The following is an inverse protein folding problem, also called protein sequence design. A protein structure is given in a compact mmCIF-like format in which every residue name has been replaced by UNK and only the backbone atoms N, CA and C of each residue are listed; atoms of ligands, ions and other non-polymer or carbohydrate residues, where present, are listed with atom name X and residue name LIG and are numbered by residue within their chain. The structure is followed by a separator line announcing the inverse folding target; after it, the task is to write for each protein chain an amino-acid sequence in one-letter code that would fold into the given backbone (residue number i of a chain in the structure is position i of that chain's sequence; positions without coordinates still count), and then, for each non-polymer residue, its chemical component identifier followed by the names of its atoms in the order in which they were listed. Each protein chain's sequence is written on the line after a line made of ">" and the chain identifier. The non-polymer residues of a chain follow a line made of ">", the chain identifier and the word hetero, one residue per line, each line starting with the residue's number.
data_IF_005708737560
#
_entry.id   IF_005708737560
#
_cell.length_a   1.000
_cell.length_b   1.000
_cell.length_c   1.000
_cell.angle_alpha   90.00
_cell.angle_beta   90.00
_cell.angle_gamma   90.00
#
_symmetry.space_group_name_H-M   'P 1'
#
loop_
_entity.id
_entity.type
_entity.pdbx_description
1 polymer ?
#
# COMPACT_ATOMS: atom_id res chain seq x y z
N UNK A 1 -13.75 2.72 -2.83
CA UNK A 1 -13.11 0.96 -3.85
C UNK A 1 -12.54 1.57 -4.79
N UNK A 2 -12.89 2.88 -5.93
CA UNK A 2 -12.05 3.32 -7.06
C UNK A 2 -10.70 3.43 -6.75
N UNK A 3 -10.16 4.46 -5.22
CA UNK A 3 -9.05 4.27 -4.81
C UNK A 3 -8.03 3.20 -4.53
N UNK A 4 -8.43 2.35 -4.51
CA UNK A 4 -8.08 0.42 -3.88
C UNK A 4 -7.55 -0.14 -5.27
N UNK A 5 -8.93 -0.10 -6.05
CA UNK A 5 -8.42 -0.20 -7.56
C UNK A 5 -7.02 0.12 -8.31
N UNK A 6 -7.48 1.68 -8.27
CA UNK A 6 -5.96 2.18 -8.27
C UNK A 6 -4.90 1.80 -8.00
N UNK A 7 -4.75 2.19 -6.78
CA UNK A 7 -3.60 1.55 -5.80
C UNK A 7 -2.75 0.35 -6.32
N UNK A 8 -4.22 -0.90 -6.25
CA UNK A 8 -3.56 -1.88 -7.18
C UNK A 8 -2.90 -1.99 -8.69
N UNK A 9 -4.17 -1.60 -9.22
CA UNK A 9 -2.94 -1.22 -11.00
C UNK A 9 -1.88 -0.38 -11.20
N UNK A 10 -1.68 0.27 -10.21
CA UNK A 10 -0.55 1.27 -10.25
C UNK A 10 1.01 0.00 -9.97
N UNK A 11 0.30 -0.09 -8.72
CA UNK A 11 1.33 -1.38 -8.22
C UNK A 11 1.62 -2.17 -9.04
N UNK A 12 0.86 -3.17 -9.51
CA UNK A 12 0.96 -3.86 -10.73
C UNK A 12 1.66 -3.30 -12.13
N UNK A 13 1.84 -1.97 -12.42
CA UNK A 13 2.19 -1.11 -13.50
C UNK A 13 3.45 -1.04 -13.19
N UNK A 14 3.90 -0.39 -11.95
CA UNK A 14 5.38 -0.42 -11.53
C UNK A 14 5.95 -1.47 -11.23
N UNK A 15 5.84 -2.46 -10.58
CA UNK A 15 6.36 -3.42 -10.38
C UNK A 15 6.43 -4.26 -11.57
N UNK A 16 5.35 -4.62 -12.13
CA UNK A 16 5.37 -5.56 -13.67
C UNK A 16 6.56 -4.90 -14.59
N UNK A 17 6.23 -3.65 -15.07
CA UNK A 17 7.31 -2.94 -15.45
C UNK A 17 8.78 -3.32 -15.21
N UNK A 18 9.25 -3.36 -13.73
CA UNK A 18 10.56 -3.88 -13.47
C UNK A 18 10.51 -5.14 -12.92
N UNK A 19 9.77 -6.16 -13.14
CA UNK A 19 9.88 -7.59 -13.45
C UNK A 19 10.80 -7.42 -15.28
N UNK A 20 9.78 -6.88 -16.10
CA UNK A 20 10.14 -6.86 -17.36
C UNK A 20 11.88 -6.29 -17.19
N UNK A 21 12.07 -5.35 -16.84
CA UNK A 21 13.25 -4.67 -17.07
C UNK A 21 14.11 -5.90 -16.36
N UNK A 22 13.93 -6.34 -15.31
CA UNK A 22 15.28 -7.19 -14.57
C UNK A 22 15.44 -8.34 -15.56
N UNK A 23 14.37 -8.72 -16.15
CA UNK A 23 14.40 -10.15 -17.40
C UNK A 23 14.70 -9.41 -17.98
N UNK A 24 14.78 -8.59 -18.91
CA UNK A 24 15.63 -8.35 -20.35
C UNK A 24 16.67 -8.19 -19.60
N UNK A 25 17.31 -7.28 -18.92
CA UNK A 25 18.48 -7.03 -18.28
C UNK A 25 19.52 -8.02 -17.93
N UNK A 26 18.87 -9.04 -17.41
CA UNK A 26 19.45 -10.58 -17.09
C UNK A 26 19.94 -9.91 -15.33
N UNK A 27 19.12 -9.18 -14.86
CA UNK A 27 19.48 -8.36 -13.20
C UNK A 27 19.69 -9.26 -12.33
N UNK A 28 20.05 -9.24 -11.19
CA UNK A 28 19.39 -9.81 -9.85
C UNK A 28 18.37 -10.69 -9.21
N UNK A 29 18.55 -11.87 -9.61
CA UNK A 29 17.49 -12.93 -8.82
C UNK A 29 16.87 -12.34 -7.33
N UNK A 30 17.71 -11.44 -6.30
CA UNK A 30 17.27 -10.67 -5.40
C UNK A 30 16.10 -9.55 -5.32
N UNK A 31 16.68 -9.01 -6.61
CA UNK A 31 15.65 -7.74 -7.65
C UNK A 31 14.16 -8.46 -7.48
N UNK A 32 14.22 -9.38 -8.51
CA UNK A 32 13.67 -10.16 -8.99
C UNK A 32 12.17 -10.40 -8.03
N UNK A 33 12.87 -11.25 -7.16
CA UNK A 33 12.08 -12.07 -6.09
C UNK A 33 11.33 -10.48 -5.83
N UNK A 34 12.10 -9.39 -5.03
CA UNK A 34 11.37 -8.29 -4.42
C UNK A 34 10.26 -7.97 -5.23
N UNK A 35 10.64 -7.99 -6.74
CA UNK A 35 9.80 -7.35 -7.83
C UNK A 35 7.99 -7.45 -7.95
N UNK A 36 8.30 -9.46 -7.55
CA UNK A 36 7.29 -10.26 -8.23
C UNK A 36 6.72 -9.97 -6.97
N UNK A 37 7.50 -10.50 -5.55
CA UNK A 37 6.03 -9.82 -4.14
C UNK A 37 5.34 -9.15 -3.90
N UNK A 38 6.13 -7.69 -4.29
CA UNK A 38 5.06 -6.86 -4.50
C UNK A 38 4.21 -6.62 -6.15
N UNK A 39 4.67 -7.33 -6.96
CA UNK A 39 3.64 -7.10 -7.69
C UNK A 39 2.01 -8.29 -7.79
N UNK A 40 2.83 -9.35 -6.66
CA UNK A 40 1.55 -10.26 -6.22
C UNK A 40 1.24 -9.65 -5.33
N UNK A 41 1.51 -8.47 -4.78
CA UNK A 41 0.92 -7.87 -3.60
C UNK A 41 -0.63 -7.35 -3.67
N UNK A 42 -0.30 -6.44 -5.01
CA UNK A 42 -0.84 -5.69 -5.89
C UNK A 42 -2.47 -6.32 -6.57
N UNK A 43 -2.07 -8.10 -6.67
CA UNK A 43 -3.01 -9.00 -7.36
C UNK A 43 -4.06 -9.13 -6.10
N UNK A 44 -2.97 -9.03 -4.71
CA UNK A 44 -3.99 -9.71 -3.38
C UNK A 44 -4.59 -8.45 -3.07
N UNK A 45 -4.44 -7.00 -3.49
CA UNK A 45 -5.50 -6.04 -3.04
C UNK A 45 -6.46 -6.43 -3.70
N UNK A 46 -6.01 -6.76 -5.23
CA UNK A 46 -7.40 -6.39 -5.78
C UNK A 46 -8.20 -7.52 -5.82
N UNK A 47 -7.54 -8.62 -5.21
CA UNK A 47 -8.50 -9.64 -4.94
C UNK A 47 -9.23 -9.89 -3.93
N UNK A 48 -8.71 -9.23 -2.80
CA UNK A 48 -9.33 -8.83 -1.30
C UNK A 48 -10.35 -7.88 -1.36
N UNK A 49 -9.82 -6.97 -2.39
CA UNK A 49 -11.57 -5.49 -2.15
C UNK A 49 -12.50 -6.33 -2.82
N UNK A 50 -12.58 -7.31 -4.11
CA UNK A 50 -13.91 -8.39 -4.27
C UNK A 50 -14.08 -9.05 -3.01
N UNK A 51 -13.47 -10.14 -2.57
CA UNK A 51 -13.57 -10.62 -1.65
C UNK A 51 -14.13 -10.47 -0.10
N UNK A 52 -13.87 -8.98 -0.27
CA UNK A 52 -14.85 -8.48 1.29
C UNK A 52 -13.48 -8.61 2.63
N UNK A 53 -12.31 -9.12 2.27
CA UNK A 53 -11.36 -9.36 2.72
C UNK A 53 -10.24 -8.33 3.05
N UNK A 54 -10.51 -7.08 2.11
CA UNK A 54 -9.33 -6.02 2.66
C UNK A 54 -8.75 -5.67 3.52
N UNK A 55 -9.01 -5.22 4.35
CA UNK A 55 -8.87 -4.76 5.56
C UNK A 55 -6.89 -5.05 5.69
N UNK A 56 -6.75 -6.24 6.22
CA UNK A 56 -5.35 -6.27 6.67
C UNK A 56 -3.99 -7.04 5.59
N UNK A 57 -4.73 -6.75 4.42
CA UNK A 57 -4.18 -7.23 2.93
C UNK A 57 -3.71 -5.68 2.52
N UNK A 58 -4.49 -4.89 2.47
CA UNK A 58 -4.28 -3.43 2.45
C UNK A 58 -3.19 -3.02 3.34
N UNK A 59 -3.20 -3.26 4.63
CA UNK A 59 -2.52 -2.46 5.61
C UNK A 59 -0.93 -3.07 5.32
N UNK A 60 -0.64 -4.24 5.14
CA UNK A 60 0.72 -4.78 4.16
C UNK A 60 1.08 -4.24 3.33
N UNK A 61 -0.15 -4.08 2.41
CA UNK A 61 0.11 -3.36 0.84
C UNK A 61 0.59 -2.25 1.06
N UNK A 62 0.27 -0.90 2.21
CA UNK A 62 0.66 0.31 2.29
C UNK A 62 2.04 0.09 3.25
N UNK A 63 1.98 -0.54 3.78
CA UNK A 63 3.26 -0.52 4.56
C UNK A 63 4.28 -1.47 3.99
N UNK A 64 4.20 -2.09 3.55
CA UNK A 64 5.14 -2.68 2.26
C UNK A 64 5.66 -1.50 1.07
N UNK A 65 4.24 -0.78 1.03
CA UNK A 65 4.84 0.33 -0.31
C UNK A 65 5.67 1.07 0.08
N UNK A 66 5.48 1.85 1.50
CA UNK A 66 6.57 2.45 2.02
C UNK A 66 7.29 2.49 2.09
N UNK A 67 7.90 0.97 2.99
CA UNK A 67 8.79 0.48 3.15
C UNK A 67 10.04 0.47 2.31
N UNK A 68 9.52 -0.20 0.95
CA UNK A 68 10.48 -0.19 -0.22
C UNK A 68 10.73 0.99 -0.64
N UNK A 69 9.94 1.88 -0.55
CA UNK A 69 10.57 3.68 -1.55
C UNK A 69 11.09 4.41 -0.27
N UNK A 70 10.92 4.18 0.60
CA UNK A 70 11.94 4.80 1.59
C UNK A 70 13.24 4.15 1.95
N UNK A 71 13.56 2.45 1.20
CA UNK A 71 14.98 2.44 1.28
C UNK A 71 15.35 2.64 -0.49
N UNK A 72 14.29 2.56 -1.35
CA UNK A 72 14.66 2.53 -2.91
C UNK A 72 15.13 4.02 -3.41
N UNK A 73 14.23 4.68 -2.78
CA UNK A 73 14.56 6.25 -2.93
C UNK A 73 16.00 7.37 -2.84
N UNK A 74 15.99 7.09 -1.82
CA UNK A 74 17.87 7.10 -1.42
C UNK A 74 18.90 6.93 -2.00
N UNK A 75 18.66 5.13 -1.96
CA UNK A 75 19.70 4.20 -2.88
C UNK A 75 19.65 5.27 -4.24
N UNK A 76 18.64 5.42 -4.61
CA UNK A 76 18.73 6.02 -6.15
C UNK A 76 19.37 7.44 -6.55
N UNK A 77 18.31 8.43 -5.56
CA UNK A 77 19.28 9.87 -5.20
C UNK A 77 20.43 10.41 -4.98
N UNK A 78 20.78 9.42 -4.00
CA UNK A 78 22.51 9.75 -3.78
C UNK A 78 23.63 9.37 -4.14
N UNK A 79 22.70 7.78 -5.45
CA UNK A 79 23.38 7.46 -6.24
C UNK A 79 23.90 8.28 -7.34
N UNK A 80 25.53 8.90 -7.64
CA UNK A 80 26.60 9.55 -8.79
C UNK A 80 26.24 9.26 -10.08
N UNK A 81 25.86 8.06 -10.03
CA UNK A 81 25.91 7.47 -11.39
C UNK A 81 24.87 7.49 -12.32
N UNK A 82 23.53 7.95 -11.57
CA UNK A 82 22.30 7.83 -11.95
C UNK A 82 22.20 9.31 -12.76
N UNK A 83 21.44 9.56 -13.69
CA UNK A 83 21.11 10.61 -14.36
C UNK A 83 20.11 11.46 -13.65
N UNK A 84 20.00 12.71 -13.89
CA UNK A 84 18.58 13.43 -13.20
C UNK A 84 17.14 13.08 -13.15
N UNK A 85 17.26 12.59 -14.89
CA UNK A 85 15.98 11.86 -15.35
C UNK A 85 15.42 11.08 -14.94
N UNK A 86 16.35 9.93 -14.19
CA UNK A 86 16.28 8.46 -14.03
C UNK A 86 15.63 8.58 -12.33
N UNK A 87 16.34 10.06 -11.52
CA UNK A 87 16.04 10.18 -10.22
C UNK A 87 14.95 10.83 -9.98
N UNK A 88 14.05 11.78 -10.86
CA UNK A 88 12.96 12.01 -11.07
C UNK A 88 11.69 11.23 -11.40
N UNK A 89 11.81 10.60 -12.16
CA UNK A 89 10.89 9.45 -12.53
C UNK A 89 10.51 8.63 -11.30
N UNK A 90 11.72 7.60 -10.77
CA UNK A 90 11.73 6.98 -9.47
C UNK A 90 11.14 7.78 -8.46
N UNK A 91 11.72 8.65 -7.80
CA UNK A 91 10.79 9.71 -7.06
C UNK A 91 9.55 9.74 -7.18
N UNK A 92 8.86 10.21 -8.52
CA UNK A 92 7.22 11.01 -8.79
C UNK A 92 6.68 9.35 -8.51
N UNK A 93 7.59 8.57 -8.70
CA UNK A 93 6.79 6.92 -8.95
C UNK A 93 6.19 6.48 -7.39
N UNK A 94 7.79 7.07 -6.33
CA UNK A 94 7.66 6.94 -5.11
C UNK A 94 6.33 7.34 -4.54
N UNK A 95 6.41 9.00 -4.73
CA UNK A 95 4.90 9.94 -4.60
C UNK A 95 3.85 9.61 -4.56
N UNK A 96 3.67 8.88 -6.40
CA UNK A 96 2.44 8.50 -6.71
C UNK A 96 1.81 7.34 -5.79
N UNK A 97 2.97 6.06 -5.93
CA UNK A 97 2.21 4.97 -4.93
C UNK A 97 2.05 5.00 -3.47
N UNK A 98 2.92 6.01 -2.73
CA UNK A 98 2.34 6.26 -1.39
C UNK A 98 1.34 7.30 -1.43
N UNK A 99 1.27 8.03 -2.05
CA UNK A 99 -0.15 8.93 -1.94
C UNK A 99 -1.91 8.12 -2.45
N UNK A 100 -1.35 7.31 -3.54
CA UNK A 100 -2.69 6.01 -3.64
C UNK A 100 -2.73 5.15 -2.26
N UNK A 101 -1.97 4.32 -2.25
CA UNK A 101 -1.65 3.57 -0.52
C UNK A 101 -2.23 4.37 0.27
N UNK A 102 -2.08 5.79 0.48
CA UNK A 102 -2.82 6.51 1.71
C UNK A 102 -4.27 6.79 1.74
N UNK A 103 -4.22 6.86 0.09
CA UNK A 103 -6.36 7.65 -0.04
C UNK A 103 -6.80 5.99 -0.12
N UNK A 104 -6.22 4.89 -0.44
CA UNK A 104 -7.03 3.75 -0.47
C UNK A 104 -6.68 3.31 1.09
N UNK A 105 -5.94 3.29 1.50
CA UNK A 105 -6.15 3.72 3.05
C UNK A 105 -6.90 4.43 4.24
N UNK A 106 -7.09 5.54 3.78
CA UNK A 106 -8.57 6.84 4.17
C UNK A 106 -10.00 6.04 4.11
N UNK A 107 -10.11 5.84 2.10
CA UNK A 107 -11.07 5.73 1.58
C UNK A 107 -11.57 4.49 2.69
N UNK A 108 -11.05 3.73 3.01
CA UNK A 108 -11.45 2.09 3.64
C UNK A 108 -12.21 2.40 5.03
N UNK A 109 -11.61 3.80 5.82
CA UNK A 109 -11.95 4.18 7.23
C UNK A 109 -11.34 3.52 8.04
N UNK A 110 -9.98 2.41 7.93
CA UNK A 110 -8.86 2.39 9.15
C UNK A 110 -8.66 2.89 9.82
N UNK A 111 -9.10 4.13 9.80
CA UNK A 111 -8.81 5.02 11.70
C UNK A 111 -9.81 4.56 12.65
N UNK A 112 -8.83 3.75 13.24
CA UNK A 112 -9.21 3.61 14.47
C UNK A 112 -10.22 5.11 15.22
N UNK A 113 -11.38 4.99 14.92
CA UNK A 113 -12.24 6.01 15.61
C UNK A 113 -12.28 5.59 17.03
N UNK A 114 -11.77 6.45 18.33
CA UNK A 114 -11.97 6.65 19.25
C UNK A 114 -13.61 6.74 19.52
N UNK A 115 -14.38 5.75 18.84
CA UNK A 115 -16.02 5.42 18.90
C UNK A 115 -16.64 4.29 20.34
N UNK A 116 -15.69 4.48 21.06
CA UNK A 116 -16.29 3.62 22.65
C UNK A 116 -16.61 4.98 23.81
N UNK A 117 -16.80 6.36 23.45
CA UNK A 117 -16.82 7.56 24.54
C UNK A 117 -18.58 7.49 24.59
N UNK A 118 -19.43 7.03 23.77
CA UNK A 118 -20.59 7.26 24.59
C UNK A 118 -21.84 6.06 24.00
N UNK A 119 -21.16 4.81 24.58
CA UNK A 119 -22.56 3.66 25.08
C UNK A 119 -23.51 4.55 26.29
N UNK A 120 -24.76 4.66 26.05
CA UNK A 120 -25.71 5.23 27.09
C UNK A 120 -25.22 4.45 28.14
N UNK A 121 -25.01 5.29 29.26
CA UNK A 121 -25.36 4.31 30.45
C UNK A 121 -26.42 2.95 31.01
N UNK A 122 -26.33 1.85 30.57
CA UNK A 122 -27.17 1.38 30.93
C UNK A 122 -28.16 1.71 32.38
N UNK A 123 -29.26 2.55 32.29
CA UNK A 123 -30.00 3.11 33.41
C UNK A 123 -30.52 1.60 34.36
N UNK A 124 -30.11 2.05 35.39
CA UNK A 124 -30.63 0.31 36.06
C UNK A 124 -32.13 0.33 36.13
N UNK A 125 -32.56 -0.71 35.83
CA UNK A 125 -34.20 -1.31 36.00
C UNK A 125 -34.18 -1.36 37.72
N UNK A 126 -34.78 -0.19 38.09
CA UNK A 126 -34.64 0.03 39.89
C UNK A 126 -35.99 -0.62 39.52
N UNK A 127 -35.85 -2.66 40.04
CA UNK A 127 -36.74 -3.61 40.43
C UNK A 127 -37.23 -2.86 41.82
N UNK A 128 -38.68 -1.84 41.80
CA UNK A 128 -38.97 -1.55 43.14
C UNK A 128 -40.48 -1.91 42.71
N UNK A 129 -40.10 -3.09 43.52
CA UNK A 129 -41.59 -4.09 44.30
C UNK A 129 -42.66 -2.97 45.39
N UNK A 130 -43.61 -3.25 44.61
CA UNK A 130 -44.73 -2.78 45.79
C UNK A 130 -46.14 -2.40 45.44
#
# INVERSE_FOLDING_TARGET
>A
MIAVYAFAAWTLFVWGTRVRNIVEDQGSTFDLVVALALAALGVAVAVAARKGALAPVLAVAVVATVAVWALRVPLIVFDAEHGGAFKAVHSALAVVSVALGLVAWRATGFWPATRRGNQPVPQAETTGSG
#
